data_IF_591432924425
#
_entry.id   IF_591432924425
#
_cell.length_a   1.000
_cell.length_b   1.000
_cell.length_c   1.000
_cell.angle_alpha   90.00
_cell.angle_beta   90.00
_cell.angle_gamma   90.00
#
_symmetry.space_group_name_H-M   'P 1'
#
loop_
_entity.id
_entity.type
_entity.pdbx_description
1 polymer ?
#
# COMPACT_ATOMS: atom_id res chain seq x y z
N UNK A 1 11.63 -4.17 -20.73
CA UNK A 1 10.59 -2.90 -20.31
C UNK A 1 10.80 -1.85 -20.80
N UNK A 2 9.61 -0.59 -20.76
CA UNK A 2 10.09 0.41 -21.36
C UNK A 2 9.66 1.45 -20.42
N UNK A 3 10.29 2.17 -19.62
CA UNK A 3 10.64 3.44 -18.96
C UNK A 3 9.27 4.03 -19.35
N UNK A 4 8.78 4.40 -17.73
CA UNK A 4 7.70 5.60 -17.72
C UNK A 4 8.19 7.05 -18.90
N UNK A 5 7.45 7.54 -19.06
CA UNK A 5 7.79 8.99 -19.38
C UNK A 5 8.75 9.92 -18.77
N UNK A 6 8.03 9.86 -16.88
CA UNK A 6 8.49 10.68 -16.45
C UNK A 6 9.50 10.04 -15.86
N UNK A 7 9.92 8.60 -15.71
CA UNK A 7 11.52 7.91 -15.37
C UNK A 7 12.29 8.61 -16.36
N UNK A 8 12.12 8.98 -17.48
CA UNK A 8 12.70 8.99 -18.74
C UNK A 8 13.19 10.44 -18.66
N UNK A 9 12.38 11.67 -18.68
CA UNK A 9 12.50 13.01 -17.83
C UNK A 9 13.19 13.07 -17.11
N UNK A 10 13.07 12.65 -15.25
CA UNK A 10 14.33 12.27 -14.92
C UNK A 10 15.86 12.26 -15.07
N UNK A 11 15.88 11.24 -16.11
CA UNK A 11 17.02 10.50 -16.32
C UNK A 11 17.81 12.02 -17.38
N UNK A 12 16.69 12.80 -18.14
CA UNK A 12 17.21 14.03 -19.29
C UNK A 12 17.49 15.28 -18.08
N UNK A 13 16.98 14.95 -16.97
CA UNK A 13 17.54 16.20 -15.88
C UNK A 13 18.61 16.02 -15.10
N UNK A 14 19.42 14.64 -15.36
CA UNK A 14 20.58 14.63 -14.45
C UNK A 14 21.78 15.01 -14.84
N UNK A 15 22.76 16.15 -13.94
CA UNK A 15 23.78 16.54 -14.89
C UNK A 15 24.86 16.00 -14.18
N UNK A 16 24.86 15.00 -13.32
CA UNK A 16 25.97 13.85 -13.09
C UNK A 16 25.59 12.72 -12.92
N UNK A 17 26.39 11.88 -12.84
CA UNK A 17 26.26 10.22 -12.82
C UNK A 17 25.57 9.73 -11.74
N UNK A 18 24.02 9.47 -11.56
CA UNK A 18 23.65 8.37 -10.85
C UNK A 18 23.71 6.97 -10.69
N UNK A 19 24.62 6.48 -9.75
CA UNK A 19 25.20 5.42 -9.43
C UNK A 19 23.79 4.50 -8.75
N UNK A 20 23.41 3.42 -9.29
CA UNK A 20 22.62 2.24 -8.77
C UNK A 20 23.62 1.14 -8.49
N UNK A 21 23.29 0.81 -6.69
CA UNK A 21 23.97 -0.14 -6.36
C UNK A 21 22.27 -1.57 -5.97
N UNK A 22 22.77 -2.36 -6.56
CA UNK A 22 21.54 -3.04 -6.54
C UNK A 22 22.16 -4.40 -5.58
N UNK A 23 22.03 -4.47 -4.15
CA UNK A 23 22.40 -5.55 -3.36
C UNK A 23 21.23 -6.89 -3.49
N UNK A 24 21.54 -7.90 -3.89
CA UNK A 24 20.87 -8.81 -4.32
C UNK A 24 21.53 -10.54 -4.04
N UNK A 25 20.82 -11.04 -3.88
CA UNK A 25 20.77 -13.04 -3.39
C UNK A 25 21.15 -13.51 -5.29
N UNK A 26 22.11 -14.48 -5.48
CA UNK A 26 22.19 -15.13 -6.22
C UNK A 26 21.11 -15.84 -6.37
N UNK A 27 21.24 -16.70 -5.64
CA UNK A 27 19.61 -17.46 -5.51
C UNK A 27 18.64 -17.06 -4.43
N UNK A 28 17.74 -16.09 -5.17
CA UNK A 28 16.86 -15.41 -3.98
C UNK A 28 15.96 -16.51 -3.18
N UNK A 29 15.26 -16.67 -1.97
CA UNK A 29 14.07 -17.07 -1.70
C UNK A 29 12.95 -17.07 -2.42
N UNK A 30 12.21 -18.12 -2.43
CA UNK A 30 11.30 -17.85 -3.76
C UNK A 30 10.03 -16.94 -3.70
N UNK A 31 9.53 -16.61 -2.28
CA UNK A 31 8.44 -15.20 -1.94
C UNK A 31 9.05 -13.94 -2.90
N UNK A 32 10.69 -13.96 -3.52
CA UNK A 32 11.42 -12.49 -4.09
C UNK A 32 11.64 -12.77 -4.93
N UNK A 33 12.06 -14.24 -5.62
CA UNK A 33 12.66 -14.43 -7.14
C UNK A 33 11.95 -13.95 -7.96
N UNK A 34 10.73 -13.86 -8.26
CA UNK A 34 10.11 -12.77 -9.26
C UNK A 34 10.52 -11.11 -8.84
N UNK A 35 10.59 -10.95 -8.04
CA UNK A 35 10.64 -9.29 -7.79
C UNK A 35 12.39 -9.20 -8.12
N UNK A 36 12.92 -9.99 -7.78
CA UNK A 36 14.51 -10.08 -8.14
C UNK A 36 15.03 -10.05 -9.63
N UNK A 37 14.27 -10.79 -10.11
CA UNK A 37 14.21 -10.69 -11.67
C UNK A 37 13.81 -9.46 -12.23
N UNK A 38 12.25 -9.11 -11.73
CA UNK A 38 11.69 -8.28 -12.58
C UNK A 38 12.53 -6.46 -12.01
N UNK A 39 13.12 -6.63 -10.76
CA UNK A 39 13.54 -4.84 -10.47
C UNK A 39 15.28 -5.26 -11.26
N UNK A 40 15.99 -6.13 -11.80
CA UNK A 40 17.05 -6.77 -12.16
C UNK A 40 16.99 -6.32 -13.68
N UNK A 41 15.71 -6.61 -14.29
CA UNK A 41 15.52 -6.05 -16.01
C UNK A 41 15.27 -5.03 -16.04
N UNK A 42 14.66 -4.41 -14.96
CA UNK A 42 14.37 -3.00 -15.05
C UNK A 42 15.42 -2.17 -14.86
N UNK A 43 16.12 -1.87 -13.90
CA UNK A 43 17.19 -1.21 -13.69
C UNK A 43 18.35 -1.43 -14.42
N UNK A 44 18.43 -2.60 -15.61
CA UNK A 44 19.37 -2.63 -16.56
C UNK A 44 18.40 -1.95 -17.75
N UNK A 45 17.32 -2.26 -18.08
CA UNK A 45 16.67 -1.19 -19.05
C UNK A 45 17.10 0.74 -18.84
N UNK A 46 16.73 0.97 -17.19
CA UNK A 46 17.25 1.99 -16.75
C UNK A 46 18.39 2.68 -17.05
N UNK A 47 19.48 1.91 -17.17
CA UNK A 47 20.97 2.25 -17.37
C UNK A 47 21.18 2.24 -18.62
N UNK A 48 20.96 1.45 -19.78
CA UNK A 48 20.83 1.24 -20.93
C UNK A 48 19.90 2.46 -21.60
N UNK A 49 19.19 2.82 -21.08
CA UNK A 49 18.49 4.13 -21.99
C UNK A 49 19.06 5.99 -21.42
N UNK A 50 19.74 5.52 -20.64
CA UNK A 50 20.73 6.83 -19.83
C UNK A 50 21.52 7.88 -20.66
N UNK A 51 22.00 7.31 -21.63
CA UNK A 51 23.05 8.11 -22.31
C UNK A 51 24.11 7.87 -21.50
N UNK A 52 24.81 6.73 -20.62
CA UNK A 52 25.79 7.02 -19.50
C UNK A 52 25.54 7.40 -18.82
N UNK A 53 24.61 8.46 -18.03
CA UNK A 53 23.65 9.35 -17.22
C UNK A 53 23.53 8.32 -15.28
N UNK A 54 23.13 7.04 -16.13
CA UNK A 54 23.18 5.93 -14.78
C UNK A 54 23.85 4.62 -14.97
N UNK A 55 24.77 4.82 -14.16
CA UNK A 55 25.63 3.32 -13.63
C UNK A 55 24.71 2.38 -13.05
N UNK A 56 24.44 1.12 -13.70
CA UNK A 56 23.80 0.26 -12.19
C UNK A 56 25.07 -0.81 -12.10
N UNK A 57 25.21 -1.29 -10.53
CA UNK A 57 26.35 -2.24 -10.11
C UNK A 57 25.55 -2.95 -9.39
N UNK A 58 25.75 -4.07 -9.80
CA UNK A 58 25.45 -5.72 -9.16
C UNK A 58 26.05 -6.09 -7.74
N UNK A 59 25.67 -6.15 -6.49
CA UNK A 59 26.71 -6.53 -5.60
C UNK A 59 26.13 -7.79 -4.99
N UNK A 60 26.79 -8.71 -4.79
CA UNK A 60 26.14 -10.17 -4.31
C UNK A 60 26.66 -10.15 -2.54
N UNK A 61 25.93 -9.87 -1.86
CA UNK A 61 26.52 -9.82 -0.12
C UNK A 61 26.64 -11.12 0.45
N UNK A 62 26.26 -11.91 -0.34
CA UNK A 62 26.62 -13.54 0.10
C UNK A 62 27.87 -14.18 -0.06
N UNK A 63 28.68 -13.82 -1.20
CA UNK A 63 29.89 -13.99 -2.06
C UNK A 63 30.92 -13.69 -1.23
N UNK A 64 30.89 -12.84 -0.64
CA UNK A 64 32.44 -11.83 0.45
C UNK A 64 32.37 -11.43 1.28
N UNK A 65 32.56 -11.19 2.22
CA UNK A 65 32.97 -10.45 3.58
C UNK A 65 32.35 -9.25 3.78
N UNK A 66 33.71 -8.46 1.75
CA UNK A 66 33.35 -6.90 1.61
C UNK A 66 32.01 -6.73 0.54
N UNK A 67 31.71 -7.22 0.41
CA UNK A 67 30.21 -7.44 -0.63
C UNK A 67 29.59 -7.35 0.98
N UNK A 68 29.69 -7.95 1.83
CA UNK A 68 28.55 -7.80 3.11
C UNK A 68 28.56 -6.87 3.61
N UNK A 69 30.22 -6.28 3.83
CA UNK A 69 30.01 -5.32 4.89
C UNK A 69 29.52 -3.68 3.66
N UNK A 70 29.70 -3.63 2.56
CA UNK A 70 28.96 -3.02 1.82
C UNK A 70 27.52 -2.63 1.98
N UNK A 71 26.64 -3.54 1.90
CA UNK A 71 25.67 -3.85 2.00
C UNK A 71 25.37 -3.83 3.57
N UNK A 72 25.49 -3.51 4.53
CA UNK A 72 25.89 -3.21 5.79
C UNK A 72 25.77 -1.48 5.37
N UNK A 73 26.73 -1.12 5.49
CA UNK A 73 27.50 0.35 5.26
C UNK A 73 26.31 1.00 4.32
N UNK A 74 25.29 0.53 2.99
CA UNK A 74 23.94 0.60 2.51
C UNK A 74 23.17 0.94 3.51
N UNK A 75 22.85 0.17 4.19
CA UNK A 75 21.66 -0.10 5.25
C UNK A 75 20.79 -1.01 4.33
N UNK A 76 21.06 -1.82 3.48
CA UNK A 76 20.82 -3.14 3.57
C UNK A 76 20.83 -4.58 4.23
N UNK A 77 19.88 -5.01 4.59
CA UNK A 77 19.95 -6.25 5.77
C UNK A 77 19.43 -7.35 5.38
N UNK A 78 20.15 -8.40 5.53
CA UNK A 78 19.32 -9.72 4.49
C UNK A 78 17.97 -9.63 5.20
N UNK A 79 17.22 -10.65 4.58
CA UNK A 79 15.84 -10.75 5.24
C UNK A 79 15.74 -12.62 5.32
N UNK A 80 15.03 -12.87 6.40
CA UNK A 80 15.12 -13.86 6.82
C UNK A 80 13.57 -14.83 6.20
N UNK A 81 13.28 -15.79 5.22
CA UNK A 81 12.44 -16.67 4.73
C UNK A 81 12.30 -17.47 5.50
N UNK A 82 10.77 -18.07 5.37
CA UNK A 82 10.40 -19.46 6.19
C UNK A 82 10.06 -20.31 4.56
N UNK A 83 11.16 -20.74 4.16
CA UNK A 83 11.16 -22.06 2.61
C UNK A 83 11.00 -23.49 3.17
N UNK A 84 9.99 -24.10 2.59
CA UNK A 84 9.88 -25.06 2.64
C UNK A 84 10.05 -26.08 1.51
N UNK A 85 11.02 -26.66 1.48
CA UNK A 85 11.97 -27.48 0.88
C UNK A 85 11.48 -29.26 1.29
N UNK A 86 11.07 -29.90 0.25
CA UNK A 86 10.98 -31.51 0.33
C UNK A 86 10.07 -31.77 1.95
N UNK A 87 9.25 -31.22 2.74
CA UNK A 87 8.54 -31.20 3.67
C UNK A 87 9.14 -30.73 5.06
N UNK A 88 10.42 -30.12 4.88
CA UNK A 88 11.21 -29.60 5.98
C UNK A 88 11.05 -28.13 5.59
N UNK A 89 10.66 -27.60 6.79
CA UNK A 89 11.29 -25.64 7.35
C UNK A 89 12.61 -25.22 7.12
N UNK A 90 12.80 -24.47 6.25
CA UNK A 90 14.41 -24.36 6.29
C UNK A 90 14.22 -22.64 6.16
N UNK A 91 14.84 -22.03 6.87
CA UNK A 91 14.98 -20.82 7.18
C UNK A 91 16.07 -20.36 5.89
N UNK A 92 16.09 -19.50 5.11
CA UNK A 92 16.83 -18.90 3.90
C UNK A 92 17.09 -17.59 4.11
N UNK A 93 18.39 -16.67 4.30
CA UNK A 93 18.10 -15.50 3.94
C UNK A 93 18.32 -14.96 2.54
N UNK A 94 17.68 -13.35 2.69
CA UNK A 94 18.14 -13.18 1.27
C UNK A 94 18.45 -11.85 1.13
N UNK A 95 18.49 -11.54 0.08
CA UNK A 95 18.94 -9.69 0.36
C UNK A 95 18.30 -9.60 -1.34
N UNK A 96 17.59 -8.00 -1.10
CA UNK A 96 16.78 -7.72 -2.30
C UNK A 96 16.92 -6.33 -2.20
N UNK A 97 17.90 -5.59 -1.88
CA UNK A 97 17.99 -3.67 -1.91
C UNK A 97 18.75 -3.14 -2.59
N UNK A 98 18.40 -1.62 -2.77
CA UNK A 98 18.53 -0.84 -4.10
C UNK A 98 19.57 0.69 -2.89
N UNK A 99 20.76 0.78 -3.08
CA UNK A 99 21.41 2.25 -2.89
C UNK A 99 21.93 3.02 -3.84
N UNK A 100 21.11 4.06 -4.08
CA UNK A 100 21.33 5.23 -4.74
C UNK A 100 22.03 6.31 -4.60
N UNK A 101 23.23 6.98 -5.54
CA UNK A 101 24.00 7.50 -5.26
C UNK A 101 24.35 8.97 -6.73
N UNK A 102 23.74 9.93 -6.05
CA UNK A 102 23.86 11.49 -6.51
C UNK A 102 24.90 12.25 -6.22
N UNK A 103 25.71 12.67 -6.81
CA UNK A 103 26.43 14.23 -6.49
C UNK A 103 27.16 13.74 -4.72
N UNK A 104 26.58 14.23 -3.53
CA UNK A 104 26.52 14.15 -1.95
C UNK A 104 25.86 13.61 -2.03
N UNK A 105 24.11 13.38 -2.30
CA UNK A 105 22.93 12.76 -1.74
C UNK A 105 22.83 11.18 -2.10
N UNK A 106 22.80 10.19 -1.27
CA UNK A 106 22.56 9.03 -1.33
C UNK A 106 21.42 8.69 -0.36
N UNK A 107 20.65 7.50 -1.00
CA UNK A 107 19.12 7.22 -0.84
C UNK A 107 19.15 5.89 -0.73
N UNK A 108 18.39 5.28 0.23
CA UNK A 108 18.43 3.69 0.30
C UNK A 108 16.93 3.51 0.15
N UNK A 109 16.89 2.22 -0.30
CA UNK A 109 15.66 1.19 -0.64
C UNK A 109 16.29 -0.23 0.47
N UNK A 110 15.99 -0.15 1.89
CA UNK A 110 16.08 -0.96 2.76
C UNK A 110 16.22 -2.77 1.89
N UNK A 111 14.64 -2.57 1.34
CA UNK A 111 14.44 -3.58 0.89
C UNK A 111 13.28 -3.61 0.01
N UNK A 112 13.11 -4.61 -0.76
CA UNK A 112 11.78 -4.35 -1.95
C UNK A 112 11.47 -5.83 -1.45
N UNK A 113 10.34 -6.18 -1.87
CA UNK A 113 9.11 -6.96 -1.61
C UNK A 113 8.85 -7.68 -3.11
N UNK A 114 8.33 -6.29 -3.66
CA UNK A 114 7.62 -6.71 -5.20
C UNK A 114 8.68 -5.31 -5.76
N UNK A 115 8.06 -5.67 -7.65
CA UNK A 115 8.17 -4.67 -8.42
C UNK A 115 7.37 -3.86 -8.46
N UNK A 116 5.75 -4.56 -7.96
CA UNK A 116 4.87 -2.95 -7.84
C UNK A 116 5.32 -1.96 -6.99
N UNK A 117 5.00 -0.89 -7.50
CA UNK A 117 5.38 0.26 -7.16
C UNK A 117 7.32 1.28 -6.90
N UNK A 118 7.68 -0.10 -7.19
CA UNK A 118 9.37 -0.39 -6.94
C UNK A 118 9.64 1.45 -7.98
N UNK A 119 9.18 1.23 -9.09
CA UNK A 119 9.22 2.38 -10.56
C UNK A 119 9.49 3.51 -9.96
N UNK A 120 7.77 3.95 -9.41
CA UNK A 120 7.56 4.68 -8.63
C UNK A 120 8.35 5.44 -7.60
N UNK A 121 8.39 4.58 -6.64
CA UNK A 121 9.83 4.91 -5.31
C UNK A 121 10.93 5.48 -5.62
N UNK A 122 11.32 4.46 -7.24
CA UNK A 122 12.86 4.57 -7.04
C UNK A 122 12.89 6.20 -7.99
N UNK A 123 12.16 6.78 -8.79
CA UNK A 123 12.33 7.67 -9.59
C UNK A 123 11.75 9.20 -8.27
N UNK A 124 10.89 8.83 -7.49
CA UNK A 124 10.86 9.71 -6.52
C UNK A 124 12.38 9.88 -5.23
N UNK A 125 12.52 8.75 -4.99
CA UNK A 125 13.90 9.43 -4.46
C UNK A 125 15.03 9.91 -5.34
N UNK A 126 15.47 9.54 -6.53
CA UNK A 126 16.06 10.13 -7.88
C UNK A 126 15.51 11.65 -7.99
N UNK A 127 14.57 12.23 -7.97
CA UNK A 127 13.40 13.50 -8.15
C UNK A 127 14.36 14.07 -6.72
N UNK A 128 13.89 13.46 -5.67
CA UNK A 128 14.50 14.43 -4.45
C UNK A 128 16.04 13.96 -4.17
N UNK A 129 16.87 13.76 -4.59
CA UNK A 129 18.55 13.83 -5.00
C UNK A 129 19.08 14.59 -5.81
N UNK A 130 17.48 14.77 -6.78
CA UNK A 130 18.16 16.48 -7.73
C UNK A 130 17.78 17.20 -7.63
N UNK A 131 17.02 17.34 -6.75
CA UNK A 131 16.21 18.73 -6.08
C UNK A 131 17.23 19.07 -5.07
N UNK A 132 17.89 20.72 -5.21
CA UNK A 132 18.74 21.48 -4.55
C UNK A 132 18.33 22.01 -3.02
N UNK A 133 16.84 22.18 -3.23
CA UNK A 133 15.92 23.39 -2.25
C UNK A 133 15.46 21.76 -2.02
N UNK A 134 15.28 21.79 -0.11
CA UNK A 134 13.91 21.00 0.63
C UNK A 134 12.81 21.65 0.29
N UNK A 135 11.48 20.84 -0.03
CA UNK A 135 10.46 21.25 -0.24
C UNK A 135 10.09 21.72 1.40
N UNK A 136 8.81 22.78 1.56
CA UNK A 136 8.62 23.09 2.76
C UNK A 136 7.27 22.34 3.17
N UNK A 137 7.21 21.95 4.31
CA UNK A 137 6.07 21.14 4.83
C UNK A 137 5.74 22.22 6.21
N UNK A 138 4.43 22.93 5.98
CA UNK A 138 4.38 23.72 6.93
C UNK A 138 3.21 23.22 8.15
N UNK A 139 2.74 23.38 9.27
CA UNK A 139 1.87 23.00 9.99
C UNK A 139 0.98 24.49 10.52
N UNK A 140 -0.35 23.99 10.15
CA UNK A 140 -1.16 25.30 10.66
C UNK A 140 -1.68 24.69 12.14
N UNK A 141 -1.05 25.75 12.82
CA UNK A 141 -1.45 26.29 14.36
C UNK A 141 -2.45 27.11 14.78
N UNK A 142 -2.46 27.44 15.95
CA UNK A 142 -3.49 28.78 16.60
C UNK A 142 -4.83 28.07 17.41
N UNK A 143 -5.36 27.14 16.84
CA UNK A 143 -6.52 27.04 17.00
C UNK A 143 -6.66 25.54 17.61
N UNK A 144 -5.62 25.18 18.30
CA UNK A 144 -5.85 23.99 19.59
C UNK A 144 -5.41 22.79 18.28
N UNK A 145 -4.65 23.03 17.13
CA UNK A 145 -4.46 21.74 16.86
C UNK A 145 -2.88 21.34 17.29
N UNK A 146 -2.45 20.25 17.00
CA UNK A 146 -1.01 20.05 17.35
C UNK A 146 0.33 20.53 16.45
N UNK A 147 0.88 20.42 16.55
CA UNK A 147 2.20 20.89 15.65
C UNK A 147 3.93 20.57 16.01
N UNK A 148 4.80 20.73 15.43
CA UNK A 148 5.68 20.56 15.25
C UNK A 148 6.59 21.23 16.88
N UNK A 149 5.71 22.37 17.55
CA UNK A 149 6.40 22.65 18.90
C UNK A 149 5.55 21.58 19.93
N UNK A 150 4.52 20.94 19.69
CA UNK A 150 3.81 20.26 20.73
C UNK A 150 2.60 19.50 19.90
N UNK A 151 3.15 17.91 20.25
CA UNK A 151 2.13 16.87 19.79
C UNK A 151 3.02 16.20 19.01
N UNK A 152 3.17 16.90 17.85
CA UNK A 152 3.77 16.21 16.81
C UNK A 152 5.65 16.28 16.73
N UNK A 153 5.96 16.41 17.99
CA UNK A 153 7.56 16.87 17.99
C UNK A 153 8.54 15.71 17.53
N UNK A 154 8.21 13.99 17.59
CA UNK A 154 8.96 12.90 16.76
C UNK A 154 8.73 12.96 15.36
N UNK A 155 7.78 13.31 14.63
CA UNK A 155 7.52 13.11 13.45
C UNK A 155 7.93 14.39 13.16
N UNK A 156 7.76 15.70 13.41
CA UNK A 156 8.51 16.90 12.76
C UNK A 156 9.76 16.85 12.66
N UNK A 157 10.99 15.94 13.84
CA UNK A 157 12.53 16.29 14.24
C UNK A 157 12.48 15.21 12.36
N UNK A 158 11.97 13.66 12.39
CA UNK A 158 12.06 13.22 11.41
C UNK A 158 11.85 13.66 10.06
N UNK A 159 10.92 14.24 9.49
CA UNK A 159 10.62 15.11 8.76
C UNK A 159 11.72 16.05 8.40
N UNK A 160 12.20 16.52 9.46
CA UNK A 160 13.09 18.08 9.25
C UNK A 160 14.48 17.04 8.17
N UNK A 161 14.64 15.84 8.23
CA UNK A 161 16.05 15.34 7.67
C UNK A 161 15.54 15.60 5.72
N UNK A 162 14.63 15.66 5.71
CA UNK A 162 14.32 15.74 4.32
C UNK A 162 13.89 17.04 3.68
N UNK A 163 12.82 17.55 4.43
CA UNK A 163 12.06 18.71 4.14
C UNK A 163 12.48 20.02 4.71
N UNK A 164 12.13 21.31 4.59
CA UNK A 164 12.17 22.43 5.78
C UNK A 164 11.21 22.35 6.34
N UNK A 165 10.77 22.33 7.60
CA UNK A 165 9.26 21.83 8.18
C UNK A 165 9.40 23.41 9.24
N UNK A 166 8.08 23.85 9.03
CA UNK A 166 7.69 24.87 9.50
C UNK A 166 6.43 25.00 10.13
N UNK A 167 6.24 25.86 11.07
CA UNK A 167 5.00 26.30 12.00
C UNK A 167 4.48 27.21 11.80
N UNK A 168 3.16 27.43 11.36
CA UNK A 168 2.50 28.54 10.80
C UNK A 168 1.03 29.22 12.27
N UNK A 169 1.14 29.94 12.75
CA UNK A 169 0.41 30.02 14.09
C UNK A 169 -0.54 30.81 13.26
N UNK A 170 -2.03 31.05 12.94
CA UNK A 170 -3.14 31.57 12.40
C UNK A 170 -3.38 32.33 13.53
N UNK A 171 -3.69 32.44 14.68
CA UNK A 171 -4.26 33.34 16.01
C UNK A 171 -2.95 34.63 15.87
N UNK A 172 -2.20 35.14 15.63
CA UNK A 172 -1.98 36.09 14.92
C UNK A 172 -2.31 36.97 14.16
N UNK A 173 -2.30 36.33 13.06
CA UNK A 173 -2.75 37.30 11.65
C UNK A 173 -3.78 35.45 11.32
N UNK A 174 -4.87 36.00 10.66
CA UNK A 174 -6.10 35.25 10.06
C UNK A 174 -6.16 35.23 8.64
N UNK A 175 -4.95 35.71 7.99
CA UNK A 175 -4.98 36.46 6.55
C UNK A 175 -3.61 35.40 6.17
N UNK A 176 -3.51 34.18 6.40
CA UNK A 176 -2.15 33.85 6.45
C UNK A 176 -1.66 33.43 5.04
N UNK A 177 -0.19 33.58 4.48
CA UNK A 177 0.37 33.49 3.07
C UNK A 177 0.63 31.91 3.41
N UNK A 178 -0.08 31.31 2.40
CA UNK A 178 0.14 29.98 1.83
C UNK A 178 1.42 30.19 0.57
N UNK A 179 1.65 31.10 0.06
CA UNK A 179 2.87 31.41 -1.36
C UNK A 179 3.91 30.58 -0.85
N UNK A 180 4.22 29.72 -1.90
CA UNK A 180 6.00 28.83 -1.54
C UNK A 180 5.21 27.66 -0.76
N UNK A 181 4.83 27.45 0.06
CA UNK A 181 4.20 26.23 0.83
C UNK A 181 4.06 25.31 -0.07
N UNK A 182 4.58 23.72 0.00
CA UNK A 182 4.43 23.00 -0.81
C UNK A 182 3.89 21.73 -0.16
N UNK A 183 3.92 21.83 1.29
CA UNK A 183 2.96 20.43 1.97
C UNK A 183 2.52 21.39 2.92
N UNK A 184 0.72 21.47 2.95
CA UNK A 184 0.25 21.87 4.32
C UNK A 184 -0.45 20.79 5.15
N UNK A 185 0.12 20.71 6.26
CA UNK A 185 -0.57 19.95 7.70
C UNK A 185 -1.31 20.32 8.48
N UNK A 186 -2.56 20.24 8.98
CA UNK A 186 -3.73 20.51 9.70
C UNK A 186 -3.98 19.19 10.66
N UNK A 187 -3.33 18.85 11.80
CA UNK A 187 -4.23 18.42 12.69
C UNK A 187 -4.98 18.72 13.60
N UNK A 188 -6.03 18.29 13.31
CA UNK A 188 -7.27 18.24 14.61
C UNK A 188 -7.66 19.54 15.28
N UNK A 189 -8.16 20.22 14.47
CA UNK A 189 -8.51 21.14 15.70
C UNK A 189 -9.81 21.46 16.52
N UNK A 190 -9.49 22.04 17.78
CA UNK A 190 -10.00 22.14 18.46
C UNK A 190 -10.84 23.28 18.98
N UNK A 191 -10.53 24.37 18.30
CA UNK A 191 -11.21 25.62 18.49
C UNK A 191 -11.90 25.98 16.81
N UNK A 192 -12.47 27.20 17.61
CA UNK A 192 -12.93 27.35 15.91
C UNK A 192 -12.03 28.58 14.60
N UNK A 193 -11.57 28.07 13.51
CA UNK A 193 -10.40 28.29 12.66
C UNK A 193 -11.57 29.71 11.80
N UNK A 194 -10.96 30.78 12.02
CA UNK A 194 -11.65 31.96 11.62
C UNK A 194 -11.98 31.92 9.57
N UNK A 195 -12.80 32.27 9.37
CA UNK A 195 -13.42 31.94 7.88
C UNK A 195 -11.81 32.85 6.99
N UNK A 196 -11.87 34.00 7.51
CA UNK A 196 -9.95 34.23 6.31
C UNK A 196 -9.27 33.50 6.61
N UNK A 197 -8.82 32.82 7.38
CA UNK A 197 -7.63 31.87 7.37
C UNK A 197 -8.38 30.07 6.78
N UNK A 198 -9.77 29.98 6.79
CA UNK A 198 -10.07 28.79 6.47
C UNK A 198 -10.49 29.18 4.73
N UNK A 199 -10.70 30.37 4.48
CA UNK A 199 -10.77 30.93 2.61
C UNK A 199 -9.04 30.67 2.24
N UNK A 200 -8.05 30.75 3.73
CA UNK A 200 -6.84 31.40 2.97
C UNK A 200 -6.44 29.62 2.17
N UNK A 201 -6.51 28.63 3.32
CA UNK A 201 -6.59 27.43 2.67
C UNK A 201 -7.39 26.85 2.08
N UNK A 202 -8.61 26.74 1.48
CA UNK A 202 -9.76 26.64 0.47
C UNK A 202 -9.18 27.10 -0.82
N UNK A 203 -8.17 28.27 -0.84
CA UNK A 203 -7.32 28.76 -2.53
C UNK A 203 -6.56 28.29 -2.50
N UNK A 204 -5.47 27.90 -1.88
CA UNK A 204 -3.96 26.94 -1.50
C UNK A 204 -4.16 26.11 -2.19
N UNK A 205 -5.47 25.56 -1.38
CA UNK A 205 -5.81 24.12 -2.26
C UNK A 205 -6.26 23.90 -3.61
N UNK A 206 -7.28 24.80 -3.73
CA UNK A 206 -7.76 25.01 -5.04
C UNK A 206 -6.51 25.55 -6.22
N UNK A 207 -5.40 26.05 -5.98
CA UNK A 207 -4.59 26.66 -6.79
C UNK A 207 -3.52 25.31 -6.56
N UNK A 208 -3.61 24.33 -6.50
CA UNK A 208 -2.75 22.81 -6.57
C UNK A 208 -2.34 22.86 -5.35
N UNK A 209 -2.32 23.42 -3.99
CA UNK A 209 -1.84 22.57 -3.23
C UNK A 209 -1.89 21.60 -2.60
N UNK A 210 -1.21 21.05 -2.21
CA UNK A 210 -0.89 20.04 -1.47
C UNK A 210 -1.75 20.18 0.11
N UNK A 211 -1.76 18.78 0.93
CA UNK A 211 -2.59 18.99 2.35
C UNK A 211 -2.55 17.72 2.70
N UNK A 212 -2.12 17.58 3.92
CA UNK A 212 -1.97 16.29 4.71
C UNK A 212 -2.97 17.34 5.97
N UNK A 213 -5.06 16.07 6.08
CA UNK A 213 -5.47 17.00 6.98
C UNK A 213 -6.08 15.48 7.52
N UNK A 214 -5.75 15.57 9.22
CA UNK A 214 -6.25 14.87 9.82
C UNK A 214 -7.12 15.50 11.45
N UNK A 215 -8.31 14.83 10.85
CA UNK A 215 -9.76 15.60 11.15
C UNK A 215 -10.49 14.71 12.49
N UNK A 216 -10.11 15.10 13.54
CA UNK A 216 -11.20 14.54 14.63
C UNK A 216 -12.17 15.04 14.55
N UNK A 217 -13.54 14.73 13.74
CA UNK A 217 -14.91 14.49 13.90
C UNK A 217 -15.43 14.41 16.09
N UNK A 218 -14.86 13.44 16.47
CA UNK A 218 -15.56 13.68 17.53
C UNK A 218 -14.41 13.83 18.79
N UNK A 219 -14.35 14.76 19.77
CA UNK A 219 -13.35 14.63 20.67
C UNK A 219 -13.64 14.04 22.15
N UNK A 220 -12.59 13.27 22.20
CA UNK A 220 -12.62 12.28 23.06
C UNK A 220 -11.26 12.73 24.52
N UNK A 221 -12.29 12.49 25.60
CA UNK A 221 -11.79 12.75 27.22
C UNK A 221 -11.39 11.19 27.35
N UNK A 222 -10.06 10.88 27.26
CA UNK A 222 -9.31 9.82 27.27
C UNK A 222 -9.17 9.50 28.89
N UNK A 223 -9.40 10.23 29.88
CA UNK A 223 -9.33 10.16 31.15
C UNK A 223 -10.53 9.65 31.72
N UNK A 224 -11.87 9.71 30.88
CA UNK A 224 -12.83 9.67 31.66
C UNK A 224 -13.90 8.33 30.06
N UNK A 225 -12.64 7.92 29.22
CA UNK A 225 -13.87 7.35 28.07
C UNK A 225 -15.06 7.75 27.91
N UNK A 226 -15.48 9.21 27.30
CA UNK A 226 -16.07 9.86 27.02
C UNK A 226 -15.99 10.23 25.82
N UNK A 227 -16.92 10.80 24.98
CA UNK A 227 -16.71 11.36 23.33
C UNK A 227 -17.75 12.16 23.43
N UNK A 228 -17.69 13.39 22.62
CA UNK A 228 -18.72 14.23 21.86
C UNK A 228 -18.10 14.86 20.87
N UNK A 229 -19.26 15.17 20.15
CA UNK A 229 -19.16 16.05 18.74
C UNK A 229 -17.99 17.09 18.82
N UNK A 230 -16.68 16.73 18.17
CA UNK A 230 -15.67 17.87 17.78
C UNK A 230 -16.55 19.28 16.90
N UNK A 231 -17.42 20.03 17.12
CA UNK A 231 -17.98 21.02 16.81
C UNK A 231 -16.62 22.13 15.76
N UNK A 232 -15.63 21.71 16.11
CA UNK A 232 -14.41 22.44 15.55
C UNK A 232 -13.43 21.65 14.26
N UNK A 233 -13.97 20.43 14.31
CA UNK A 233 -13.29 19.22 13.37
C UNK A 233 -12.60 19.82 12.34
N UNK A 234 -12.92 20.96 11.35
CA UNK A 234 -13.00 21.13 9.83
C UNK A 234 -12.82 20.79 9.36
N UNK A 235 -14.12 19.66 9.47
CA UNK A 235 -14.47 18.48 8.56
C UNK A 235 -15.16 18.72 7.04
N UNK A 236 -15.34 20.25 7.48
CA UNK A 236 -16.35 20.97 6.18
C UNK A 236 -15.79 21.38 4.84
N UNK A 237 -13.96 21.30 5.11
CA UNK A 237 -12.64 21.50 4.69
C UNK A 237 -12.96 20.31 3.26
N UNK A 238 -12.70 19.26 3.85
CA UNK A 238 -12.50 18.11 2.77
C UNK A 238 -13.47 17.94 2.19
N UNK A 239 -14.52 17.69 2.35
CA UNK A 239 -15.65 17.61 2.08
C UNK A 239 -16.12 18.73 0.36
N UNK A 240 -15.41 19.57 0.49
CA UNK A 240 -15.37 20.70 -0.44
C UNK A 240 -14.39 19.57 -1.43
N UNK A 241 -13.71 19.08 -1.32
CA UNK A 241 -12.27 18.22 -2.23
C UNK A 241 -13.19 16.76 -2.14
N UNK A 242 -14.20 16.63 -1.79
CA UNK A 242 -14.69 14.93 -2.27
C UNK A 242 -14.66 14.22 -1.26
N UNK A 243 -13.88 14.37 -0.18
CA UNK A 243 -13.89 13.37 1.00
C UNK A 243 -14.89 13.66 2.42
N UNK A 244 -16.02 13.21 2.63
CA UNK A 244 -16.83 13.25 3.55
C UNK A 244 -16.31 12.71 4.99
N UNK A 245 -15.68 13.52 6.07
CA UNK A 245 -15.54 12.85 7.32
C UNK A 245 -16.87 12.66 8.25
N UNK A 246 -17.09 11.24 8.50
CA UNK A 246 -18.74 11.09 9.38
C UNK A 246 -17.89 11.29 10.78
N UNK A 247 -19.76 12.03 11.08
CA UNK A 247 -19.15 12.16 12.96
C UNK A 247 -20.15 10.52 13.52
N UNK A 248 -18.26 9.84 13.42
CA UNK A 248 -18.97 8.48 13.89
C UNK A 248 -17.65 8.32 14.75
N UNK A 249 -17.19 6.88 15.35
CA UNK A 249 -16.07 6.40 15.79
C UNK A 249 -16.11 4.79 15.15
N UNK A 250 -15.00 4.81 14.50
CA UNK A 250 -15.24 3.27 13.88
C UNK A 250 -14.57 2.50 15.07
N UNK A 251 -14.59 1.07 15.26
CA UNK A 251 -13.73 0.10 16.18
C UNK A 251 -13.65 -1.17 15.57
N UNK A 252 -12.89 -1.78 15.62
CA UNK A 252 -12.86 -3.18 15.03
C UNK A 252 -12.32 -4.26 16.07
N UNK A 253 -12.99 -5.46 16.16
CA UNK A 253 -13.06 -6.75 17.38
C UNK A 253 -11.96 -7.35 17.10
N UNK A 254 -11.53 -7.54 16.63
CA UNK A 254 -10.14 -8.34 15.73
C UNK A 254 -8.80 -7.36 15.34
N UNK A 255 -8.55 -6.61 14.63
CA UNK A 255 -7.79 -5.53 14.08
C UNK A 255 -7.39 -4.55 15.09
N UNK A 256 -7.21 -4.69 16.26
CA UNK A 256 -6.86 -3.35 17.37
C UNK A 256 -5.88 -3.95 18.22
N UNK A 257 -5.72 -2.62 19.05
CA UNK A 257 -4.20 -2.34 19.86
C UNK A 257 -4.75 -3.60 21.01
N UNK A 258 -3.90 -3.79 22.14
CA UNK A 258 -4.10 -4.19 23.31
C UNK A 258 -3.26 -3.17 24.35
N UNK A 259 -4.00 -2.80 25.34
CA UNK A 259 -3.74 -0.94 26.12
C UNK A 259 -3.89 -1.73 27.60
N UNK A 260 -2.95 -0.80 28.07
CA UNK A 260 -3.16 -0.71 29.42
C UNK A 260 -4.17 0.36 30.64
N UNK A 261 -5.20 -0.53 30.99
CA UNK A 261 -5.84 0.18 32.09
C UNK A 261 -5.57 0.25 33.18
N UNK A 262 -5.90 1.29 33.97
CA UNK A 262 -5.78 1.23 35.53
C UNK A 262 -7.09 1.09 36.02
N UNK A 263 -7.23 -0.09 37.17
CA UNK A 263 -8.33 -0.15 37.64
C UNK A 263 -7.72 -0.45 39.14
N UNK A 264 -8.66 -0.97 40.06
CA UNK A 264 -8.70 -0.51 41.68
C UNK A 264 -7.67 -1.80 41.88
N UNK A 265 -7.45 -2.81 41.28
CA UNK A 265 -6.52 -4.02 41.78
C UNK A 265 -4.86 -3.83 41.25
N UNK A 266 -4.84 -2.88 40.24
CA UNK A 266 -3.48 -2.32 39.58
C UNK A 266 -3.76 -2.46 38.10
N UNK A 267 -2.84 -2.14 37.15
CA UNK A 267 -2.90 -2.00 35.56
C UNK A 267 -3.22 -3.19 35.35
N UNK A 268 -4.30 -3.40 34.17
CA UNK A 268 -4.48 -4.92 33.23
C UNK A 268 -4.57 -4.78 31.93
N UNK A 269 -4.24 -5.76 31.38
CA UNK A 269 -3.94 -5.15 29.43
C UNK A 269 -5.25 -5.71 29.25
N UNK A 270 -5.86 -5.21 28.25
CA UNK A 270 -7.22 -5.18 27.52
C UNK A 270 -6.97 -4.68 26.08
N UNK A 271 -7.42 -5.62 24.98
CA UNK A 271 -7.64 -5.64 24.28
C UNK A 271 -8.99 -3.95 23.93
N UNK A 272 -8.28 -3.29 23.02
CA UNK A 272 -9.46 -2.05 23.05
C UNK A 272 -9.61 -1.58 21.42
N UNK A 273 -10.93 -2.01 20.74
CA UNK A 273 -11.22 -1.98 20.01
C UNK A 273 -11.54 -0.83 19.23
N UNK A 274 -11.56 0.68 19.83
CA UNK A 274 -11.46 1.65 18.83
C UNK A 274 -10.55 2.04 19.10
N UNK A 275 -9.11 1.88 18.77
CA UNK A 275 -7.67 1.69 18.65
C UNK A 275 -7.48 0.63 17.36
N UNK A 276 -8.17 1.13 16.03
CA UNK A 276 -8.32 0.20 15.58
C UNK A 276 -6.40 -0.04 15.15
N UNK A 277 -5.98 -1.34 14.68
CA UNK A 277 -5.41 -1.28 13.57
C UNK A 277 -5.58 -1.89 12.02
N UNK A 278 -5.85 -0.20 10.96
CA UNK A 278 -6.17 -0.62 9.86
C UNK A 278 -4.99 -1.00 9.05
N UNK A 279 -5.21 -1.65 8.10
CA UNK A 279 -4.47 -2.28 7.09
C UNK A 279 -4.37 -1.25 5.85
N UNK A 280 -3.14 -1.32 5.45
CA UNK A 280 -3.04 -0.51 4.06
C UNK A 280 -3.47 -1.01 3.05
N UNK A 281 -4.46 -0.27 2.02
CA UNK A 281 -4.83 -1.24 0.68
C UNK A 281 -4.00 -0.61 -0.47
N UNK A 282 -3.49 0.81 -0.47
CA UNK A 282 -2.34 1.04 -1.74
C UNK A 282 -1.05 1.15 -1.19
N UNK A 283 -0.28 0.35 -1.74
CA UNK A 283 0.70 0.46 -1.34
C UNK A 283 2.00 1.11 -2.20
N UNK A 284 1.59 1.64 -3.10
CA UNK A 284 2.04 3.11 -4.04
C UNK A 284 2.48 4.11 -2.95
N UNK A 285 1.13 4.66 -2.45
CA UNK A 285 1.15 5.76 -1.64
C UNK A 285 1.84 5.20 -0.21
N UNK A 286 1.43 4.18 0.38
CA UNK A 286 1.86 4.09 1.87
C UNK A 286 2.57 2.79 2.11
N UNK A 287 3.65 2.92 0.01
CA UNK A 287 5.13 1.73 0.51
C UNK A 287 4.54 0.71 1.12
N UNK A 288 5.82 0.38 1.84
CA UNK A 288 5.61 -0.98 2.58
C UNK A 288 4.55 -1.89 4.05
N UNK A 289 4.07 0.00 4.46
CA UNK A 289 3.30 -0.61 5.55
C UNK A 289 2.45 -1.29 5.32
N UNK A 290 2.27 -2.29 6.05
CA UNK A 290 0.99 -2.95 6.17
C UNK A 290 0.05 -2.49 6.98
N UNK A 291 0.14 -1.87 8.26
CA UNK A 291 -0.82 -1.76 8.26
C UNK A 291 -0.92 -0.10 9.71
N UNK A 292 -1.36 0.56 10.02
CA UNK A 292 -1.57 1.95 10.89
C UNK A 292 -2.31 1.67 11.85
N UNK A 293 -2.21 2.61 13.35
CA UNK A 293 -3.18 2.43 13.99
C UNK A 293 -3.37 3.73 14.69
N UNK A 294 -5.05 3.91 14.17
CA UNK A 294 -5.61 5.14 14.50
C UNK A 294 -6.83 5.06 15.81
N UNK A 295 -6.30 5.95 16.69
CA UNK A 295 -7.25 5.75 18.05
C UNK A 295 -8.37 6.72 17.64
N UNK A 296 -9.34 5.85 18.07
CA UNK A 296 -10.87 6.56 18.19
C UNK A 296 -10.87 7.52 16.71
N UNK A 297 -11.17 6.84 15.33
CA UNK A 297 -10.97 7.16 14.14
C UNK A 297 -12.14 7.07 13.57
N UNK A 298 -12.60 7.92 12.99
CA UNK A 298 -13.72 8.55 12.43
C UNK A 298 -13.93 7.86 10.49
N UNK A 299 -14.98 7.33 10.79
CA UNK A 299 -15.28 6.73 9.26
C UNK A 299 -14.76 8.07 7.70
N UNK A 300 -14.31 7.75 6.63
CA UNK A 300 -14.55 8.64 5.91
C UNK A 300 -15.29 8.04 4.65
N UNK A 301 -16.20 8.94 4.04
CA UNK A 301 -17.05 8.89 2.96
C UNK A 301 -16.22 9.40 1.64
N UNK A 302 -17.16 9.32 0.05
CA UNK A 302 -16.63 9.88 -0.92
C UNK A 302 -17.80 10.22 -1.69
N UNK A 303 -18.07 11.55 -1.71
CA UNK A 303 -18.77 12.71 -2.50
C UNK A 303 -18.95 11.93 -4.03
N UNK A 304 -20.18 11.44 -3.73
CA UNK A 304 -20.62 10.93 -5.37
C UNK A 304 -20.92 12.23 -6.39
N UNK A 305 -21.11 13.16 -5.99
CA UNK A 305 -20.63 14.78 -6.45
C UNK A 305 -19.33 15.08 -6.97
N UNK A 306 -18.30 14.36 -6.63
CA UNK A 306 -17.02 15.28 -6.41
C UNK A 306 -16.58 13.80 -7.68
N UNK A 307 -17.12 12.17 -7.49
CA UNK A 307 -16.25 11.75 -8.04
C UNK A 307 -15.69 11.51 -9.23
N UNK A 308 -16.53 12.21 -10.49
CA UNK A 308 -16.14 12.15 -11.57
C UNK A 308 -14.65 13.14 -11.75
N UNK A 309 -14.35 14.10 -10.48
CA UNK A 309 -13.90 15.30 -10.93
C UNK A 309 -12.30 14.52 -10.24
N UNK A 310 -12.21 13.92 -8.85
CA UNK A 310 -11.22 13.23 -8.86
C UNK A 310 -11.10 11.96 -8.48
N UNK A 311 -9.66 11.57 -8.69
CA UNK A 311 -9.01 10.31 -8.07
C UNK A 311 -9.41 9.96 -7.07
N UNK A 312 -9.64 8.53 -6.83
CA UNK A 312 -9.75 8.39 -5.13
C UNK A 312 -8.84 7.33 -4.88
N UNK A 313 -7.79 7.44 -3.84
CA UNK A 313 -6.77 6.27 -3.69
C UNK A 313 -6.58 5.95 -1.88
N UNK A 314 -7.77 4.91 -2.50
CA UNK A 314 -8.05 4.44 -0.39
C UNK A 314 -6.61 3.73 0.13
N UNK A 315 -6.25 4.44 1.09
CA UNK A 315 -5.15 4.22 2.31
C UNK A 315 -5.17 3.16 3.24
N UNK A 316 -6.04 4.00 3.97
CA UNK A 316 -6.03 2.88 5.29
C UNK A 316 -7.59 2.24 5.36
N UNK A 317 -8.27 1.25 5.49
CA UNK A 317 -9.55 0.92 5.29
C UNK A 317 -9.35 -0.10 6.82
N UNK A 318 -11.09 -0.38 7.10
CA UNK A 318 -11.06 -1.08 8.35
C UNK A 318 -11.26 -2.40 8.17
N UNK A 319 -10.80 -3.74 9.36
CA UNK A 319 -11.16 -4.79 8.57
C UNK A 319 -12.83 -5.15 8.62
N UNK A 320 -13.00 -6.70 8.16
CA UNK A 320 -14.04 -7.07 7.89
C UNK A 320 -14.70 -7.15 9.59
N UNK A 321 -14.05 -6.92 10.32
CA UNK A 321 -14.73 -7.33 11.42
C UNK A 321 -15.19 -6.19 12.48
N UNK A 322 -14.85 -4.97 11.39
CA UNK A 322 -15.08 -3.83 12.22
C UNK A 322 -16.81 -3.48 12.50
N UNK A 323 -16.76 -2.16 12.98
CA UNK A 323 -18.49 -1.56 13.25
C UNK A 323 -17.66 0.07 12.98
N UNK A 324 -19.46 0.14 13.30
CA UNK A 324 -18.89 2.23 13.29
C UNK A 324 -20.35 2.21 14.99
N UNK A 325 -19.77 3.02 15.94
CA UNK A 325 -20.37 3.45 16.45
C UNK A 325 -20.78 5.30 16.51
N UNK A 326 -22.28 5.21 16.43
CA UNK A 326 -23.03 6.66 15.79
C UNK A 326 -22.73 7.48 16.93
N UNK A 327 -23.08 6.41 18.43
CA UNK A 327 -23.65 7.20 19.38
C UNK A 327 -22.07 7.59 20.54
N UNK A 328 -20.89 7.24 20.41
CA UNK A 328 -20.22 7.12 20.94
C UNK A 328 -20.17 7.71 22.35
N UNK A 329 -20.89 7.10 23.15
CA UNK A 329 -21.57 7.20 24.69
C UNK A 329 -21.08 7.15 25.73
N UNK A 330 -19.92 5.37 25.70
CA UNK A 330 -19.14 4.59 26.30
C UNK A 330 -17.83 4.06 25.63
N UNK A 331 -17.17 4.60 25.06
CA UNK A 331 -15.49 4.47 25.25
C UNK A 331 -14.63 3.26 26.05
N UNK A 332 -15.51 2.60 27.32
CA UNK A 332 -15.25 1.77 28.25
C UNK A 332 -14.76 0.27 27.72
N UNK A 333 -13.41 -0.24 27.48
CA UNK A 333 -12.82 -1.28 27.44
C UNK A 333 -14.24 -2.54 27.25
N UNK A 334 -15.29 -2.25 28.24
CA UNK A 334 -16.37 -3.38 28.89
C UNK A 334 -17.40 -2.75 28.47
N UNK A 335 -17.93 -1.99 27.30
CA UNK A 335 -18.77 -0.99 26.93
C UNK A 335 -19.93 -2.31 26.49
N UNK A 336 -21.07 -1.96 26.74
CA UNK A 336 -21.87 -3.24 25.73
C UNK A 336 -22.33 -2.49 24.32
N UNK A 337 -21.44 -1.89 24.16
CA UNK A 337 -21.84 -1.62 22.21
C UNK A 337 -20.79 -2.70 21.51
N UNK A 338 -19.68 -3.63 22.52
CA UNK A 338 -19.13 -4.43 21.52
C UNK A 338 -20.11 -5.21 21.64
N UNK A 339 -20.69 -5.74 22.65
CA UNK A 339 -21.57 -7.10 22.70
C UNK A 339 -22.81 -7.11 21.76
N UNK A 340 -23.22 -5.64 21.79
CA UNK A 340 -24.51 -5.69 20.51
C UNK A 340 -24.17 -6.34 19.12
N UNK A 341 -23.35 -6.19 19.23
CA UNK A 341 -22.40 -6.34 17.61
C UNK A 341 -22.75 -7.97 16.89
N UNK A 342 -23.84 -7.75 15.95
CA UNK A 342 -23.81 -8.72 15.11
C UNK A 342 -23.58 -8.49 13.42
N UNK A 343 -23.55 -10.05 12.93
CA UNK A 343 -22.90 -10.18 11.53
C UNK A 343 -23.42 -9.04 10.46
N UNK A 344 -24.53 -8.68 11.27
CA UNK A 344 -25.22 -7.41 10.13
C UNK A 344 -24.72 -5.93 10.42
N UNK A 345 -24.32 -5.94 11.42
CA UNK A 345 -23.60 -4.70 12.00
C UNK A 345 -22.33 -4.51 11.60
N UNK A 346 -21.83 -5.30 10.73
CA UNK A 346 -19.96 -5.56 10.46
C UNK A 346 -20.26 -4.98 9.29
N UNK A 347 -18.77 -3.55 9.21
CA UNK A 347 -19.17 -2.70 7.84
C UNK A 347 -17.42 -2.77 7.82
N UNK A 348 -16.11 -2.86 6.59
CA UNK A 348 -15.54 -2.03 6.06
C UNK A 348 -15.56 -0.41 6.54
N UNK A 349 -14.51 0.41 6.40
CA UNK A 349 -14.99 1.87 6.95
C UNK A 349 -13.16 2.09 6.34
N UNK A 350 -13.23 3.20 5.13
CA UNK A 350 -12.39 3.74 5.21
C UNK A 350 -11.97 4.80 6.39
N UNK A 351 -10.87 4.88 6.77
CA UNK A 351 -9.98 5.62 7.33
C UNK A 351 -8.98 6.55 7.12
N UNK A 352 -8.41 6.19 6.04
CA UNK A 352 -7.77 7.18 5.49
C UNK A 352 -7.92 6.93 3.96
N UNK A 353 -7.72 8.19 3.13
CA UNK A 353 -7.88 8.32 2.05
C UNK A 353 -6.92 9.61 0.82
N UNK A 354 -6.22 9.19 -0.16
CA UNK A 354 -5.89 10.45 -0.57
C UNK A 354 -6.99 10.38 -2.07
N UNK A 355 -7.08 11.86 -2.27
CA UNK A 355 -7.72 12.13 -3.03
C UNK A 355 -6.89 13.54 -4.14
N UNK A 356 -6.78 13.35 -5.50
CA UNK A 356 -6.29 14.24 -6.68
C UNK A 356 -7.07 14.43 -7.66
N UNK A 357 -6.70 15.96 -8.01
CA UNK A 357 -7.65 16.25 -9.36
C UNK A 357 -7.47 15.68 -10.35
N UNK A 358 -8.45 14.82 -10.97
CA UNK A 358 -7.90 14.67 -12.67
C UNK A 358 -7.20 15.57 -13.65
N UNK A 359 -6.30 15.51 -13.58
CA UNK A 359 -5.67 16.48 -14.77
C UNK A 359 -6.87 17.33 -15.82
N UNK A 360 -6.94 18.27 -15.72
CA UNK A 360 -7.54 18.86 -17.10
C UNK A 360 -6.69 20.16 -17.71
N UNK A 361 -5.49 20.03 -17.22
CA UNK A 361 -4.09 21.10 -18.01
C UNK A 361 -3.41 21.89 -17.16
N UNK A 362 -4.05 22.00 -16.31
CA UNK A 362 -3.47 22.32 -15.10
C UNK A 362 -2.49 21.85 -13.55
N UNK A 363 -2.10 22.61 -12.59
CA UNK A 363 -1.77 21.87 -11.43
C UNK A 363 -2.69 21.03 -11.10
N UNK A 364 -2.33 19.91 -10.11
CA UNK A 364 -3.38 19.20 -9.58
C UNK A 364 -3.39 19.17 -7.90
N UNK A 365 -4.24 19.66 -7.40
CA UNK A 365 -4.51 19.91 -6.24
C UNK A 365 -4.51 17.68 -5.41
N UNK A 366 -3.50 18.20 -4.21
CA UNK A 366 -3.69 16.59 -3.74
C UNK A 366 -3.84 16.88 -2.31
N UNK A 367 -4.69 15.88 -1.55
CA UNK A 367 -5.49 16.10 -0.30
C UNK A 367 -5.28 14.47 0.29
N UNK A 368 -4.82 14.15 1.34
CA UNK A 368 -4.51 13.51 2.50
C UNK A 368 -5.48 13.51 3.05
N UNK A 369 -6.26 12.83 3.07
CA UNK A 369 -7.39 13.09 4.98
C UNK A 369 -7.66 11.58 5.30
N UNK A 370 -7.25 11.74 6.51
CA UNK A 370 -7.13 10.19 7.93
C UNK A 370 -7.92 11.08 8.67
N UNK A 371 -8.97 10.23 9.26
CA UNK A 371 -9.99 10.17 10.52
C UNK A 371 -9.57 10.09 11.98
N UNK A 372 -8.39 10.30 12.16
CA UNK A 372 -7.70 10.52 13.35
C UNK A 372 -6.22 11.55 13.04
N UNK A 373 -6.44 12.51 13.94
CA UNK A 373 -5.01 13.45 14.32
C UNK A 373 -4.25 12.79 15.49
N UNK A 374 -4.82 12.22 16.26
CA UNK A 374 -4.26 10.92 17.29
C UNK A 374 -3.15 10.06 16.78
N UNK A 375 -3.19 10.06 15.66
CA UNK A 375 -2.52 8.64 14.70
C UNK A 375 -1.17 8.92 14.50
N UNK A 376 -0.27 10.28 14.81
CA UNK A 376 0.95 10.54 15.01
C UNK A 376 1.38 11.03 16.11
N UNK A 377 0.92 11.81 17.11
CA UNK A 377 0.83 11.99 18.10
C UNK A 377 2.37 11.32 19.30
N UNK A 378 3.29 12.23 19.93
CA UNK A 378 4.19 11.65 20.22
C UNK A 378 3.83 10.24 21.29
N UNK A 379 2.78 10.19 22.09
CA UNK A 379 2.82 8.95 22.46
C UNK A 379 2.40 7.97 21.68
N UNK A 380 1.64 8.01 20.63
CA UNK A 380 1.22 7.01 19.31
C UNK A 380 2.87 6.56 18.80
N UNK A 381 2.92 7.33 18.06
CA UNK A 381 4.63 7.06 17.33
C UNK A 381 5.47 6.27 18.22
N UNK A 382 5.32 6.78 19.29
CA UNK A 382 6.53 5.88 20.56
C UNK A 382 6.34 4.39 20.32
N UNK A 383 5.09 3.91 20.51
CA UNK A 383 4.65 2.56 19.99
C UNK A 383 4.33 1.87 18.96
N UNK A 384 3.55 2.71 17.91
CA UNK A 384 4.09 2.58 16.75
C UNK A 384 5.04 2.87 15.47
N UNK A 385 6.22 2.38 14.99
CA UNK A 385 6.80 3.07 14.33
C UNK A 385 6.09 2.95 13.32
N UNK A 386 5.26 1.91 12.30
CA UNK A 386 4.71 1.74 11.33
C UNK A 386 3.84 3.29 10.98
N UNK A 387 3.26 3.74 11.69
CA UNK A 387 2.16 4.90 12.35
C UNK A 387 3.54 6.30 11.45
N UNK A 388 4.40 6.28 11.77
CA UNK A 388 5.65 7.26 11.36
C UNK A 388 5.61 7.10 9.98
N UNK A 389 6.22 5.76 9.48
CA UNK A 389 6.92 5.50 8.39
C UNK A 389 5.20 5.69 7.24
N UNK A 390 4.44 4.95 7.68
CA UNK A 390 3.27 5.55 6.43
C UNK A 390 3.08 7.40 6.33
N UNK A 391 2.86 8.23 7.47
CA UNK A 391 2.83 9.64 7.59
C UNK A 391 4.22 10.06 6.79
N UNK A 392 5.11 9.74 6.71
CA UNK A 392 6.55 9.81 5.97
C UNK A 392 5.92 9.51 4.36
N UNK A 393 5.80 8.54 3.93
CA UNK A 393 5.24 8.09 2.62
C UNK A 393 4.39 8.72 2.10
N UNK A 394 3.55 9.50 3.01
CA UNK A 394 2.14 10.54 2.20
C UNK A 394 2.85 11.43 2.04
N UNK A 395 3.68 11.98 3.16
CA UNK A 395 3.99 13.55 2.78
C UNK A 395 5.38 13.53 1.59
N UNK A 396 6.08 12.34 1.27
CA UNK A 396 6.64 12.15 0.60
C UNK A 396 6.02 12.33 -0.64
N UNK A 397 4.45 11.70 -0.60
CA UNK A 397 3.55 11.65 -2.04
C UNK A 397 2.65 13.15 -2.35
N UNK A 398 2.78 13.24 -1.36
CA UNK A 398 2.11 14.85 -1.51
C UNK A 398 3.32 16.01 -1.59
N UNK A 399 4.68 16.03 -1.19
CA UNK A 399 5.58 17.05 -1.83
C UNK A 399 6.05 16.46 -3.06
N UNK A 400 5.86 15.30 -3.50
CA UNK A 400 6.32 15.37 -5.41
C UNK A 400 5.72 15.78 -6.25
N UNK A 401 6.46 16.25 -6.87
CA UNK A 401 5.82 16.97 -8.25
C UNK A 401 4.92 16.17 -8.98
N UNK A 402 3.98 16.90 -9.81
CA UNK A 402 2.71 16.19 -11.11
C UNK A 402 3.25 15.66 -12.22
N UNK A 403 4.54 15.65 -12.36
CA UNK A 403 5.46 15.04 -13.43
C UNK A 403 5.90 13.27 -12.98
N UNK A 404 5.57 13.19 -11.89
CA UNK A 404 5.62 11.82 -11.52
C UNK A 404 4.39 11.21 -11.24
N UNK A 405 3.12 11.44 -11.34
CA UNK A 405 2.04 11.15 -11.29
C UNK A 405 1.65 10.27 -12.28
N UNK A 406 2.64 10.36 -13.56
CA UNK A 406 2.26 9.47 -15.06
C UNK A 406 2.81 7.91 -14.48
N UNK A 407 3.91 7.57 -13.96
CA UNK A 407 4.44 6.64 -13.50
C UNK A 407 3.69 6.14 -12.70
N UNK A 408 2.48 6.17 -11.40
CA UNK A 408 1.23 5.61 -10.58
C UNK A 408 0.46 5.02 -11.51
N UNK A 409 -0.07 5.66 -13.16
CA UNK A 409 -1.03 4.97 -14.00
C UNK A 409 -0.69 3.33 -14.43
N UNK A 410 0.28 3.47 -14.60
CA UNK A 410 0.62 2.16 -15.09
C UNK A 410 0.91 0.26 -14.48
N UNK A 411 0.34 0.96 -13.13
CA UNK A 411 0.46 -0.25 -12.21
C UNK A 411 -0.70 -0.66 -12.55
N UNK A 412 -1.43 -2.08 -12.88
CA UNK A 412 -2.19 -3.23 -12.98
C UNK A 412 -2.69 -3.22 -11.20
N UNK A 413 -3.68 -3.21 -10.89
CA UNK A 413 -3.87 -3.60 -9.18
C UNK A 413 -3.78 -5.18 -9.36
N UNK A 414 -3.18 -5.96 -8.58
CA UNK A 414 -3.28 -7.44 -8.24
C UNK A 414 -4.53 -7.39 -7.41
N UNK A 415 -5.56 -7.87 -8.03
CA UNK A 415 -6.57 -9.08 -7.22
C UNK A 415 -6.04 -9.67 -6.35
N UNK A 416 -5.51 -9.52 -5.17
CA UNK A 416 -5.19 -11.11 -4.12
C UNK A 416 -6.96 -11.52 -3.90
N UNK A 417 -6.61 -12.79 -4.42
CA UNK A 417 -7.68 -13.62 -4.10
C UNK A 417 -7.66 -14.13 -2.64
N UNK A 418 -8.85 -12.99 -1.52
CA UNK A 418 -9.14 -13.32 -0.77
C UNK A 418 -10.06 -14.51 -0.65
N UNK A 419 -9.73 -15.46 0.22
CA UNK A 419 -10.79 -16.50 0.69
C UNK A 419 -11.53 -15.98 1.71
N UNK A 420 -12.73 -16.65 1.89
CA UNK A 420 -13.33 -15.99 3.25
C UNK A 420 -13.35 -17.13 4.41
N UNK A 421 -12.57 -18.48 3.69
CA UNK A 421 -12.13 -19.48 4.84
C UNK A 421 -10.99 -20.47 4.31
N UNK A 422 -10.33 -20.86 5.17
CA UNK A 422 -9.26 -21.93 5.00
C UNK A 422 -10.04 -23.35 3.87
N UNK A 423 -10.98 -23.50 4.14
CA UNK A 423 -11.98 -24.32 3.25
C UNK A 423 -12.13 -24.06 1.97
N UNK A 424 -12.38 -22.96 1.46
CA UNK A 424 -12.13 -22.72 0.02
C UNK A 424 -11.01 -22.54 -0.25
N UNK A 425 -9.70 -22.07 0.08
CA UNK A 425 -8.71 -21.76 -0.31
C UNK A 425 -7.89 -23.01 -0.23
N UNK A 426 -8.37 -24.00 0.15
CA UNK A 426 -7.84 -25.41 0.00
C UNK A 426 -8.86 -26.06 -1.09
N UNK A 427 -10.08 -26.00 -1.23
CA UNK A 427 -10.86 -26.09 -2.29
C UNK A 427 -10.09 -25.84 -3.50
N UNK A 428 -10.05 -24.29 -3.61
CA UNK A 428 -9.67 -24.02 -5.01
C UNK A 428 -8.29 -24.60 -5.38
N UNK A 429 -7.13 -24.64 -4.48
CA UNK A 429 -6.23 -25.22 -4.71
C UNK A 429 -6.17 -26.77 -5.23
N UNK A 430 -6.68 -27.89 -4.56
CA UNK A 430 -6.95 -29.24 -5.08
C UNK A 430 -7.67 -28.98 -6.36
N UNK A 431 -8.96 -27.68 -6.83
CA UNK A 431 -9.29 -27.97 -7.94
C UNK A 431 -8.30 -27.41 -9.31
N UNK A 432 -7.80 -26.73 -8.71
CA UNK A 432 -6.25 -26.30 -9.95
C UNK A 432 -5.30 -27.52 -9.93
N UNK A 433 -4.74 -28.06 -8.90
CA UNK A 433 -4.05 -29.26 -8.59
C UNK A 433 -4.48 -30.48 -9.25
N UNK A 434 -5.79 -31.09 -9.49
CA UNK A 434 -6.00 -32.40 -9.71
C UNK A 434 -6.90 -31.89 -10.44
N UNK A 435 -7.66 -30.71 -10.53
CA UNK A 435 -8.82 -30.99 -11.91
C UNK A 435 -8.37 -31.15 -13.42
N UNK A 436 -7.37 -29.89 -13.32
CA UNK A 436 -6.74 -30.03 -14.64
C UNK A 436 -6.35 -31.04 -15.21
N UNK A 437 -5.37 -31.78 -14.69
CA UNK A 437 -5.35 -32.82 -14.97
C UNK A 437 -6.14 -34.10 -15.56
N UNK A 438 -7.26 -33.89 -14.79
CA UNK A 438 -8.63 -34.41 -14.40
C UNK A 438 -9.16 -34.64 -15.85
N UNK A 439 -9.49 -33.47 -16.23
CA UNK A 439 -9.87 -32.86 -17.38
C UNK A 439 -9.25 -33.15 -18.91
N UNK A 440 -7.81 -33.64 -18.96
CA UNK A 440 -7.07 -34.03 -20.13
C UNK A 440 -7.30 -35.52 -20.06
N UNK A 441 -7.16 -36.12 -18.72
CA UNK A 441 -7.82 -37.47 -18.67
C UNK A 441 -8.41 -38.21 -19.17
N UNK A 442 -9.91 -37.05 -18.64
CA UNK A 442 -11.31 -37.41 -19.38
C UNK A 442 -11.32 -37.15 -20.47
N UNK A 443 -10.43 -35.98 -21.01
CA UNK A 443 -10.94 -35.59 -22.86
C UNK A 443 -10.21 -36.93 -23.36
N UNK A 444 -8.90 -37.11 -23.17
CA UNK A 444 -8.40 -38.73 -23.41
C UNK A 444 -9.08 -39.80 -23.41
N UNK A 445 -9.79 -39.95 -22.39
CA UNK A 445 -10.28 -41.21 -22.26
C UNK A 445 -11.74 -41.11 -23.09
N UNK A 446 -12.42 -40.10 -23.27
CA UNK A 446 -13.85 -39.77 -24.11
C UNK A 446 -12.99 -39.74 -25.29
N UNK A 447 -12.20 -39.53 -25.92
CA UNK A 447 -11.47 -39.81 -27.60
C UNK A 447 -11.19 -41.21 -27.89
N UNK A 448 -10.43 -41.79 -26.75
CA UNK A 448 -9.98 -43.45 -26.92
C UNK A 448 -11.15 -44.39 -27.11
N UNK A 449 -12.56 -43.48 -26.52
CA UNK A 449 -13.88 -44.53 -26.39
C UNK A 449 -14.51 -44.53 -27.88
N UNK A 450 -14.39 -43.01 -28.23
CA UNK A 450 -15.29 -42.68 -29.39
C UNK A 450 -14.39 -43.06 -30.85
N UNK A 451 -13.36 -43.20 -30.71
CA UNK A 451 -12.14 -43.89 -31.78
C UNK A 451 -12.08 -45.75 -31.71
N UNK A 452 -12.55 -46.26 -30.49
CA UNK A 452 -13.00 -47.38 -30.19
C UNK A 452 -14.11 -47.82 -30.98
N UNK A 453 -15.05 -46.62 -30.88
CA UNK A 453 -16.62 -47.32 -31.50
C UNK A 453 -16.82 -47.18 -33.04
N UNK A 454 -15.72 -46.07 -33.82
CA UNK A 454 -15.63 -45.83 -35.30
C UNK A 454 -14.47 -47.03 -35.45
N UNK A 455 -13.83 -47.77 -34.55
CA UNK A 455 -12.53 -48.62 -34.85
C UNK A 455 -13.14 -50.34 -35.03
N UNK A 456 -14.23 -50.31 -34.74
CA UNK A 456 -15.18 -51.44 -34.82
C UNK A 456 -16.30 -52.01 -36.82
N UNK A 457 -16.20 -50.49 -37.01
CA UNK A 457 -16.99 -51.23 -37.87
C UNK A 457 -16.58 -51.41 -39.47
N UNK A 458 -15.59 -50.80 -39.39
CA UNK A 458 -14.10 -51.00 -40.40
C UNK A 458 -13.70 -52.72 -40.59
N UNK A 459 -13.34 -53.17 -39.08
CA UNK A 459 -12.34 -54.57 -39.65
C UNK A 459 -13.46 -55.95 -39.19
N UNK A 460 -14.89 -55.61 -39.19
CA UNK A 460 -15.43 -56.45 -38.89
C UNK A 460 -16.03 -57.39 -40.65
N UNK A 461 -15.77 -56.60 -41.83
CA UNK A 461 -16.12 -56.63 -42.69
C UNK A 461 -14.72 -57.36 -43.53
N UNK A 462 -13.83 -57.32 -43.34
CA UNK A 462 -12.39 -57.56 -44.20
C UNK A 462 -11.83 -59.39 -43.75
N UNK A 463 -12.30 -59.85 -41.93
CA UNK A 463 -12.30 -61.16 -41.94
C UNK A 463 -12.79 -62.19 -42.19
N UNK A 464 -14.17 -61.58 -42.79
CA UNK A 464 -14.68 -62.49 -43.45
C UNK A 464 -15.09 -62.70 -44.97
N UNK A 465 -13.94 -62.42 -45.56
CA UNK A 465 -13.99 -62.24 -46.78
C UNK A 465 -12.74 -63.12 -47.57
N UNK A 466 -11.81 -63.06 -46.08
CA UNK A 466 -10.49 -64.04 -46.58
C UNK A 466 -10.41 -65.40 -46.20
N UNK A 467 -11.20 -65.68 -45.35
CA UNK A 467 -11.94 -67.24 -45.45
C UNK A 467 -12.68 -68.20 -46.42
N UNK A 468 -13.15 -67.52 -46.95
CA UNK A 468 -13.73 -67.68 -47.97
C UNK A 468 -13.49 -68.01 -49.34
N UNK A 469 -11.74 -67.29 -49.45
CA UNK A 469 -11.35 -67.59 -50.88
C UNK A 469 -10.41 -68.85 -50.75
N UNK A 470 -9.68 -69.37 -49.16
CA UNK A 470 -9.02 -70.32 -49.55
C UNK A 470 -9.81 -71.71 -49.64
N UNK A 471 -10.86 -71.49 -49.14
CA UNK A 471 -11.66 -73.01 -49.85
C UNK A 471 -12.29 -73.22 -51.22
N UNK A 472 -12.12 -72.22 -51.75
CA UNK A 472 -13.03 -72.45 -53.39
C UNK A 472 -11.36 -72.47 -54.31
N UNK A 473 -10.09 -72.68 -53.35
CA UNK A 473 -8.81 -73.00 -54.40
C UNK A 473 -8.10 -74.30 -54.28
N UNK A 474 -8.97 -75.18 -52.74
CA UNK A 474 -8.30 -76.12 -52.60
C UNK A 474 -9.67 -77.44 -52.57
N UNK A 475 -10.51 -76.92 -53.69
CA UNK A 475 -11.46 -77.98 -54.64
C UNK A 475 -11.24 -77.78 -55.66
N UNK A 476 -10.50 -76.85 -56.68
CA UNK A 476 -10.15 -77.50 -57.65
C UNK A 476 -8.83 -77.76 -58.56
N UNK A 477 -8.27 -78.50 -56.95
CA UNK A 477 -6.92 -79.18 -57.25
C UNK A 477 -7.18 -80.70 -57.29
N UNK A 478 -8.55 -81.35 -56.75
CA UNK A 478 -8.69 -82.61 -56.51
C UNK A 478 -9.61 -83.62 -57.27
N UNK A 479 -9.96 -82.91 -58.71
CA UNK A 479 -10.80 -82.96 -59.47
C UNK A 479 -9.65 -82.97 -61.08
N UNK A 480 -8.50 -83.42 -61.06
CA UNK A 480 -8.16 -84.11 -62.28
C UNK A 480 -7.53 -85.13 -62.09
#
# INVERSE_FOLDING_TARGET
FTLSPATADIVDGLDDILTLELYESREPAVPIALATRDIGDFLEDFSAGSDGKVKLVRRFPEDDEDELRKAQIAGVPPRQFNVRSQGELQIKASYLGLSMTYVDQRETIPFINSFDGFEYRMASLINRMVEDQKKSVVFLTGHGQAGPSGGYQTFAALLTDAYEVREMNASEDPAIDLSGVDVLVIGGPTQAIPDETANSVVEYITNGGKALLMIDSIAVDQSRLVAGENRYSFRDLPERFGVIVENDLVFDLQANETLSFQTQVGSVFLPYPYWVRAPVIDKKVAGNVESAVLPWASSLGISESQRELVEVIPILETSEFSAIDFTYRDLRPNSQTFEEITPDNLVQSLVAVAVAEKASGGETYRIVVVGDSGWLTDALVSRSQENVALALNLVDWLAQEDRLASVRSKVVSSRDLLYSSPTHENAARWLNIAGVPLIFILFGAVRSIRRRRFGFTLYGQAAGGRAARRRAESEQEDEE
#
